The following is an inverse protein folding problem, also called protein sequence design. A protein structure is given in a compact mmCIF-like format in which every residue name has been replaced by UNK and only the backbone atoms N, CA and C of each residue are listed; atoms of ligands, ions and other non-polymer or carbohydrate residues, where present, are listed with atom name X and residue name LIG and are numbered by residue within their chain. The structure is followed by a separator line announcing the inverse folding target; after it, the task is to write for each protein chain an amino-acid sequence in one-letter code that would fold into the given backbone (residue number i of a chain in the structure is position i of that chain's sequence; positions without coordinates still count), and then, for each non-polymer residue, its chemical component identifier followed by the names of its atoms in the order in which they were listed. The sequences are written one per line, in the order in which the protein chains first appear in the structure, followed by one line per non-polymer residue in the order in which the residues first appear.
data_IF_535895782424
#
_entry.id   IF_535895782424
#
_cell.length_a   1.000
_cell.length_b   1.000
_cell.length_c   1.000
_cell.angle_alpha   90.00
_cell.angle_beta   90.00
_cell.angle_gamma   90.00
#
_symmetry.space_group_name_H-M   'P 1'
#
loop_
_entity.id
_entity.type
_entity.pdbx_description
1 polymer ?
#
# COMPACT_ATOMS: atom_id res chain seq x y z
N UNK A 1 -11.87 -4.38 2.51
CA UNK A 1 -11.33 -3.79 3.58
C UNK A 1 -12.15 -2.49 3.65
N UNK A 2 -11.94 -1.70 2.69
CA UNK A 2 -12.76 -0.07 2.58
C UNK A 2 -14.05 -0.76 2.01
N UNK A 3 -14.54 -1.44 1.54
CA UNK A 3 -15.99 -2.01 0.95
C UNK A 3 -16.96 -2.67 2.30
N UNK A 4 -15.77 -3.16 3.53
CA UNK A 4 -16.55 -3.78 4.87
C UNK A 4 -16.53 -2.98 5.54
N UNK A 5 -15.74 -2.04 5.42
CA UNK A 5 -15.72 -0.96 7.00
C UNK A 5 -16.83 0.10 6.33
N UNK A 6 -17.14 0.18 4.80
CA UNK A 6 -18.61 0.97 4.62
C UNK A 6 -19.83 0.18 5.20
N UNK A 7 -20.03 -0.67 4.93
CA UNK A 7 -20.68 -1.90 4.52
C UNK A 7 -21.43 -2.01 6.60
N UNK A 8 -20.49 -2.24 7.51
CA UNK A 8 -20.36 -1.93 8.47
C UNK A 8 -20.70 -0.98 9.28
N UNK A 9 -20.23 0.30 8.78
CA UNK A 9 -20.81 1.73 9.03
C UNK A 9 -22.20 2.33 8.44
N UNK A 10 -22.68 1.36 7.99
CA UNK A 10 -24.42 1.21 7.24
C UNK A 10 -23.86 2.40 6.49
N UNK A 11 -23.24 2.41 5.45
CA UNK A 11 -22.96 3.34 4.45
C UNK A 11 -23.60 2.60 2.99
N UNK A 12 -23.62 3.63 1.96
CA UNK A 12 -23.78 2.74 0.57
C UNK A 12 -22.57 3.27 -0.41
N UNK A 13 -22.82 2.27 -0.92
CA UNK A 13 -21.57 2.36 -2.31
C UNK A 13 -22.13 3.82 -3.08
N UNK A 14 -21.84 4.63 -2.80
CA UNK A 14 -22.09 6.02 -3.56
C UNK A 14 -20.89 6.63 -4.42
N UNK A 15 -21.13 7.35 -5.23
CA UNK A 15 -20.24 8.94 -5.52
C UNK A 15 -19.04 8.76 -4.30
N UNK A 16 -19.21 9.11 -3.45
CA UNK A 16 -18.19 9.85 -2.51
C UNK A 16 -16.75 7.89 -1.76
N UNK A 17 -18.22 7.31 -1.48
CA UNK A 17 -17.20 6.14 -1.42
C UNK A 17 -16.36 5.76 -2.52
N UNK A 18 -16.82 5.75 -3.82
CA UNK A 18 -15.66 5.87 -4.98
C UNK A 18 -14.35 6.80 -5.24
N UNK A 19 -14.83 7.85 -5.07
CA UNK A 19 -13.84 8.72 -4.81
C UNK A 19 -12.55 7.96 -3.90
N UNK A 20 -12.97 7.92 -2.85
CA UNK A 20 -12.10 7.22 -1.69
C UNK A 20 -11.62 6.25 -1.88
N UNK A 21 -12.36 5.07 -3.01
CA UNK A 21 -11.87 3.65 -3.30
C UNK A 21 -10.47 4.12 -4.15
N UNK A 22 -10.67 5.01 -4.93
CA UNK A 22 -9.60 5.41 -5.91
C UNK A 22 -8.51 6.18 -5.65
N UNK A 23 -9.02 6.63 -4.80
CA UNK A 23 -7.46 7.15 -3.32
C UNK A 23 -6.91 6.10 -3.15
N UNK A 24 -7.55 5.28 -2.16
CA UNK A 24 -7.36 4.20 -1.54
C UNK A 24 -5.81 3.21 -2.90
N UNK A 25 -6.74 3.08 -4.17
CA UNK A 25 -5.89 2.35 -4.97
C UNK A 25 -4.39 3.45 -5.26
N UNK A 26 -4.15 4.36 -5.47
CA UNK A 26 -2.97 5.09 -5.31
C UNK A 26 -2.48 5.02 -4.22
N UNK A 27 -2.99 5.24 -2.81
CA UNK A 27 -2.48 4.87 -1.97
C UNK A 27 -1.67 3.27 -1.65
N UNK A 28 -2.25 2.53 -1.92
CA UNK A 28 -1.80 0.95 -2.19
C UNK A 28 -0.62 0.89 -3.04
N UNK A 29 -0.81 1.30 -4.23
CA UNK A 29 0.86 1.18 -4.62
C UNK A 29 1.38 1.77 -4.93
N UNK A 30 1.39 3.24 -4.08
CA UNK A 30 2.85 3.48 -3.53
C UNK A 30 3.31 2.45 -2.50
N UNK A 31 2.32 1.78 -1.43
CA UNK A 31 3.05 1.12 -0.44
C UNK A 31 3.54 -0.18 -1.37
N UNK A 32 2.77 -0.81 -2.10
CA UNK A 32 3.66 -1.67 -2.79
C UNK A 32 4.84 -1.32 -3.60
N UNK A 33 4.58 -0.22 -4.50
CA UNK A 33 5.93 0.07 -5.35
C UNK A 33 6.92 0.18 -4.57
N UNK A 34 7.34 0.56 -3.36
CA UNK A 34 8.28 1.15 -2.33
C UNK A 34 9.05 -0.56 -2.36
N UNK A 35 8.04 -1.28 -1.91
CA UNK A 35 8.86 -2.66 -1.34
C UNK A 35 9.48 -3.07 -2.41
N UNK A 36 8.51 -3.80 -3.43
CA UNK A 36 9.12 -3.99 -4.70
C UNK A 36 9.86 -3.69 -5.36
N UNK A 37 10.52 -2.82 -5.10
CA UNK A 37 11.29 -1.34 -6.10
C UNK A 37 12.61 -1.95 -5.25
N UNK A 38 12.72 -1.55 -3.88
CA UNK A 38 13.62 -2.06 -3.32
C UNK A 38 14.47 -3.66 -3.27
N UNK A 39 12.98 -4.33 -2.95
CA UNK A 39 13.23 -5.87 -3.19
C UNK A 39 14.25 -6.40 -4.42
N UNK A 40 13.34 -5.42 -5.81
CA UNK A 40 14.20 -5.33 -6.78
C UNK A 40 15.80 -5.26 -7.11
N UNK A 41 16.34 -3.85 -6.15
CA UNK A 41 16.96 -3.66 -5.80
C UNK A 41 18.23 -4.43 -5.45
N UNK A 42 17.70 -4.81 -4.05
CA UNK A 42 18.33 -5.88 -3.11
C UNK A 42 18.92 -7.38 -4.08
N UNK A 43 17.87 -7.49 -5.01
CA UNK A 43 18.43 -8.63 -5.96
C UNK A 43 19.52 -8.19 -6.89
N UNK A 44 19.54 -7.20 -7.32
CA UNK A 44 20.39 -6.99 -8.12
C UNK A 44 21.88 -6.43 -7.27
N UNK A 45 21.66 -6.25 -6.77
CA UNK A 45 23.04 -6.49 -4.95
C UNK A 45 23.54 -8.00 -5.20
N UNK A 46 22.66 -9.25 -5.55
CA UNK A 46 23.23 -10.74 -5.79
C UNK A 46 22.33 -11.02 -4.64
N UNK A 47 20.80 -10.74 -3.92
CA UNK A 47 20.29 -10.76 -2.60
C UNK A 47 19.55 -11.85 -3.52
N UNK A 48 19.15 -13.36 -3.02
CA UNK A 48 17.99 -14.42 -3.51
C UNK A 48 17.06 -13.19 -3.45
N UNK A 49 16.09 -14.02 -4.12
CA UNK A 49 14.49 -13.47 -3.82
C UNK A 49 13.90 -13.50 -2.70
N UNK A 50 13.91 -14.07 -2.07
CA UNK A 50 13.12 -14.23 -0.56
C UNK A 50 13.99 -13.52 0.22
N UNK A 51 15.22 -13.18 0.37
CA UNK A 51 16.31 -12.62 1.37
C UNK A 51 16.08 -10.73 0.89
N UNK A 52 15.78 -10.57 -0.35
CA UNK A 52 15.74 -9.66 -0.81
C UNK A 52 14.40 -8.96 -0.45
N UNK A 53 13.08 -9.93 -0.44
CA UNK A 53 11.86 -9.07 -0.12
C UNK A 53 12.00 -9.58 1.36
N UNK A 54 12.33 -10.36 2.58
CA UNK A 54 12.59 -9.72 3.91
C UNK A 54 12.88 -8.76 4.04
N UNK A 55 14.14 -7.78 3.60
CA UNK A 55 14.69 -7.07 4.18
C UNK A 55 14.37 -5.92 3.27
N UNK A 56 13.64 -5.73 2.27
CA UNK A 56 13.14 -4.77 1.98
C UNK A 56 11.63 -4.19 2.51
N UNK A 57 11.09 -5.28 3.17
CA UNK A 57 9.82 -5.06 4.15
C UNK A 57 10.34 -4.76 5.24
N UNK A 58 11.69 -5.23 5.78
CA UNK A 58 11.96 -4.81 7.29
C UNK A 58 12.64 -2.93 6.90
N UNK A 59 13.03 -2.62 5.90
CA UNK A 59 13.34 -1.25 5.97
C UNK A 59 12.47 -0.30 5.76
N UNK A 60 11.39 -0.80 4.93
CA UNK A 60 10.02 0.10 4.29
C UNK A 60 9.09 -0.36 5.44
N UNK A 61 8.89 -1.44 6.63
CA UNK A 61 8.12 -1.37 7.90
C UNK A 61 7.83 0.05 8.15
N UNK A 62 8.88 0.79 8.97
CA UNK A 62 8.62 2.03 9.72
C UNK A 62 8.34 3.22 8.83
N UNK A 63 8.82 3.06 7.81
CA UNK A 63 7.97 4.24 6.92
C UNK A 63 6.88 4.27 6.13
N UNK A 64 6.09 2.92 6.28
CA UNK A 64 4.52 2.63 5.29
C UNK A 64 3.88 2.75 6.93
N UNK A 65 4.35 2.34 7.93
CA UNK A 65 3.83 2.28 8.98
C UNK A 65 3.19 3.86 9.80
N UNK A 66 4.66 4.81 9.60
CA UNK A 66 4.75 6.48 9.81
C UNK A 66 3.43 6.77 8.83
N UNK A 67 3.11 6.87 7.27
CA UNK A 67 2.40 7.48 6.64
C UNK A 67 1.18 6.93 6.61
N UNK A 68 0.61 5.36 6.70
CA UNK A 68 -0.59 5.05 7.07
C UNK A 68 -1.11 5.51 8.30
N UNK A 69 -0.36 5.63 9.21
CA UNK A 69 -1.07 6.03 10.51
C UNK A 69 -1.40 7.67 10.61
N UNK A 70 -0.57 8.55 10.09
CA UNK A 70 -0.36 9.72 9.93
C UNK A 70 -1.76 10.19 8.63
N UNK A 71 -2.09 9.23 8.08
CA UNK A 71 -3.06 9.56 6.96
C UNK A 71 -4.42 8.98 7.63
N UNK A 72 -4.51 7.79 8.34
CA UNK A 72 -5.59 7.63 9.14
C UNK A 72 -5.84 8.69 10.42
N UNK A 73 -4.74 9.57 11.09
CA UNK A 73 -5.27 10.45 11.84
C UNK A 73 -5.63 11.63 10.91
N UNK A 74 -5.41 11.96 9.84
CA UNK A 74 -5.53 12.59 9.32
C UNK A 74 -6.94 12.67 8.56
N UNK A 75 -7.83 11.36 8.27
CA UNK A 75 -9.06 11.31 8.08
C UNK A 75 -10.29 11.21 8.74
N UNK A 76 -9.54 10.94 10.50
CA UNK A 76 -10.53 10.63 11.56
C UNK A 76 -11.29 11.57 12.04
N UNK A 77 -10.94 13.14 10.94
CA UNK A 77 -12.40 14.18 11.84
C UNK A 77 -13.20 13.81 10.38
N UNK A 78 -12.92 13.39 9.53
CA UNK A 78 -13.84 13.20 8.48
C UNK A 78 -14.93 12.05 8.72
N UNK A 79 -14.27 11.16 9.08
CA UNK A 79 -15.25 10.22 9.94
C UNK A 79 -16.25 10.49 10.69
N UNK A 80 -15.56 11.45 11.76
CA UNK A 80 -16.61 11.81 13.30
C UNK A 80 -17.27 13.12 12.68
N UNK A 81 -17.33 13.79 11.61
CA UNK A 81 -17.62 15.04 11.05
C UNK A 81 -19.21 15.06 11.25
N UNK A 82 -19.55 16.09 12.01
CA UNK A 82 -21.09 16.49 11.80
C UNK A 82 -21.66 17.68 11.64
N UNK A 83 -22.93 17.80 11.53
CA UNK A 83 -23.60 19.35 10.83
C UNK A 83 -23.54 19.31 9.06
N UNK A 84 -23.35 20.42 8.64
CA UNK A 84 -23.92 20.43 7.16
C UNK A 84 -22.87 19.08 6.38
N UNK A 85 -23.13 18.58 5.19
CA UNK A 85 -22.56 18.04 4.69
C UNK A 85 -21.74 16.65 5.08
N UNK A 86 -22.61 16.15 6.40
CA UNK A 86 -21.42 15.13 7.26
C UNK A 86 -22.05 14.00 6.39
N UNK A 87 -22.37 13.36 5.92
CA UNK A 87 -23.31 12.29 5.10
C UNK A 87 -22.25 11.90 4.03
N UNK A 88 -21.77 13.79 3.33
CA UNK A 88 -20.80 12.99 2.33
C UNK A 88 -19.16 12.84 2.55
N UNK A 89 -19.02 13.98 3.76
CA UNK A 89 -17.71 13.62 4.72
C UNK A 89 -17.52 12.42 5.12
N UNK A 90 -18.60 11.77 5.99
CA UNK A 90 -18.41 10.58 6.02
C UNK A 90 -18.48 9.26 5.62
N UNK A 91 -18.91 9.21 4.90
CA UNK A 91 -18.90 8.16 3.45
C UNK A 91 -17.46 8.00 2.86
N UNK A 92 -17.06 8.93 2.71
CA UNK A 92 -16.10 9.00 2.68
C UNK A 92 -14.91 8.59 3.01
N UNK A 93 -14.64 9.64 3.96
CA UNK A 93 -14.01 9.17 5.13
C UNK A 93 -13.91 8.07 6.36
N UNK A 94 -14.86 7.08 5.76
CA UNK A 94 -15.27 5.62 6.61
C UNK A 94 -14.18 4.71 5.46
N UNK A 95 -15.08 4.76 4.03
CA UNK A 95 -14.40 4.27 2.83
C UNK A 95 -12.30 4.26 2.73
N UNK A 96 -11.86 5.08 3.08
CA UNK A 96 -10.49 5.65 2.90
C UNK A 96 -9.76 4.79 4.61
N UNK A 97 -10.63 6.03 5.36
CA UNK A 97 -10.23 4.72 7.00
C UNK A 97 -10.01 3.48 6.90
N UNK A 98 -11.51 2.83 6.93
CA UNK A 98 -11.09 1.47 6.93
C UNK A 98 -10.42 0.76 5.71
N UNK A 99 -10.44 1.10 4.45
CA UNK A 99 -9.49 0.98 3.64
C UNK A 99 -7.93 1.14 3.53
N UNK A 100 -7.37 2.10 4.22
CA UNK A 100 -6.09 2.29 4.47
C UNK A 100 -5.45 1.63 5.76
N UNK A 101 -6.52 0.81 6.71
CA UNK A 101 -6.14 -0.24 7.56
C UNK A 101 -6.14 -1.28 7.07
N UNK A 102 -6.49 -1.58 6.17
CA UNK A 102 -6.80 -2.84 5.61
C UNK A 102 -5.51 -2.70 4.46
N UNK A 103 -4.94 -1.74 3.79
CA UNK A 103 -4.12 -1.87 2.68
C UNK A 103 -2.94 -1.94 3.54
N UNK A 104 -2.13 -1.44 4.60
CA UNK A 104 -1.51 -1.48 5.66
C UNK A 104 -1.18 -2.57 5.96
N UNK A 105 -2.10 -3.57 6.73
CA UNK A 105 -2.52 -4.59 7.17
C UNK A 105 -2.46 -6.07 6.19
N UNK A 106 -2.93 -5.82 4.62
CA UNK A 106 -2.40 -6.84 3.89
C UNK A 106 -1.87 -6.28 3.06
N UNK A 107 -1.01 -5.42 2.94
CA UNK A 107 -0.30 -5.03 1.80
C UNK A 107 1.28 -5.06 2.44
N UNK A 108 1.34 -5.02 3.77
CA UNK A 108 2.88 -5.15 4.09
C UNK A 108 3.02 -6.97 4.20
N UNK A 109 2.04 -7.56 4.23
CA UNK A 109 2.43 -8.90 4.05
C UNK A 109 2.11 -10.12 2.79
N UNK A 110 1.41 -9.15 1.77
CA UNK A 110 1.11 -9.48 0.72
C UNK A 110 1.60 -9.09 -0.51
N UNK A 111 2.53 -7.98 -0.23
CA UNK A 111 3.74 -7.63 -1.53
C UNK A 111 4.51 -8.29 -1.38
N UNK A 112 5.55 -8.20 -0.21
CA UNK A 112 6.43 -9.24 -0.48
C UNK A 112 6.40 -10.94 -0.97
N UNK A 113 5.15 -11.31 -0.40
CA UNK A 113 4.74 -12.95 -1.06
C UNK A 113 4.86 -12.50 -2.46
N UNK A 114 3.97 -11.95 -2.83
CA UNK A 114 3.60 -11.63 -4.08
C UNK A 114 4.99 -11.54 -5.37
N UNK A 115 5.47 -11.00 -4.41
CA UNK A 115 7.14 -10.42 -4.98
C UNK A 115 7.88 -12.15 -5.78
N UNK A 116 7.63 -12.97 -4.26
CA UNK A 116 8.83 -13.95 -4.10
C UNK A 116 7.92 -14.78 -5.10
N UNK A 117 6.18 -15.05 -5.53
CA UNK A 117 5.60 -15.95 -5.81
C UNK A 117 5.79 -15.96 -7.59
N UNK A 118 6.01 -14.33 -8.42
CA UNK A 118 6.32 -13.86 -9.06
C UNK A 118 7.42 -14.32 -9.64
N UNK A 119 8.27 -14.08 -9.10
CA UNK A 119 9.93 -14.51 -9.15
C UNK A 119 10.01 -15.76 -9.44
N UNK A 120 9.47 -16.98 -8.79
CA UNK A 120 9.35 -18.17 -8.86
C UNK A 120 8.27 -18.77 -10.06
N UNK A 121 7.41 -17.95 -10.63
CA UNK A 121 6.64 -18.35 -11.69
C UNK A 121 7.67 -18.03 -13.03
N UNK A 122 8.27 -16.81 -12.64
CA UNK A 122 8.98 -16.28 -13.71
C UNK A 122 10.50 -17.17 -13.83
N UNK A 123 10.92 -18.30 -12.91
CA UNK A 123 11.96 -19.38 -12.90
C UNK A 123 13.22 -18.54 -12.97
N UNK A 124 12.95 -17.47 -11.69
CA UNK A 124 14.18 -17.02 -10.51
C UNK A 124 15.32 -16.70 -11.81
N UNK A 125 14.84 -16.43 -12.64
CA UNK A 125 15.79 -15.90 -13.91
C UNK A 125 16.85 -14.72 -13.63
N UNK A 126 17.98 -14.61 -13.59
CA UNK A 126 18.65 -13.30 -13.01
C UNK A 126 17.81 -12.55 -13.83
N UNK A 127 17.71 -11.40 -12.97
CA UNK A 127 17.55 -9.85 -13.59
C UNK A 127 18.20 -9.23 -14.30
N UNK A 128 17.66 -9.12 -15.53
CA UNK A 128 18.23 -8.16 -16.48
C UNK A 128 18.01 -6.98 -16.82
N UNK A 129 18.78 -5.72 -16.24
CA UNK A 129 18.98 -4.36 -16.15
C UNK A 129 18.39 -3.95 -17.56
N UNK A 130 17.09 -3.11 -18.26
CA UNK A 130 16.68 -2.92 -19.58
C UNK A 130 17.02 -1.31 -18.87
N UNK A 131 17.81 -0.75 -18.52
CA UNK A 131 18.78 0.84 -18.71
C UNK A 131 19.97 0.66 -18.12
N UNK A 132 20.26 1.86 -17.97
CA UNK A 132 21.70 2.27 -17.30
C UNK A 132 22.34 2.50 -15.98
N UNK A 133 23.39 1.57 -15.51
CA UNK A 133 23.46 1.77 -14.09
C UNK A 133 23.52 2.45 -13.69
N UNK A 134 22.62 3.54 -12.77
CA UNK A 134 22.76 4.79 -11.58
C UNK A 134 24.53 4.19 -11.16
N UNK A 135 25.29 5.73 -11.59
CA UNK A 135 26.89 5.35 -11.47
C UNK A 135 26.51 5.15 -9.84
N UNK A 136 26.95 4.09 -9.01
CA UNK A 136 27.54 4.33 -7.71
C UNK A 136 28.68 5.53 -7.09
N UNK A 137 27.93 6.59 -6.64
CA UNK A 137 28.88 7.56 -6.54
C UNK A 137 29.87 7.06 -5.65
N UNK A 138 31.06 6.84 -6.14
CA UNK A 138 32.69 6.74 -5.17
C UNK A 138 32.73 7.70 -4.49
#
# INVERSE_FOLDING_TARGET
AAMTGVWISGGDNNVFTQIGLIVLVGLSAKNAILIVEFARELEFAGRTPVQAAIEASRLRLRPILMTSLAFVMGVLPLVLSTGAGAEMRSAMGVAVFAGMIGVTAFGLFLTPVFYVLMRRLAGNKALKLHGAVPQAIA
#
